data_IF_733010758329
#
_entry.id   IF_733010758329
#
_cell.length_a   1.000
_cell.length_b   1.000
_cell.length_c   1.000
_cell.angle_alpha   90.00
_cell.angle_beta   90.00
_cell.angle_gamma   90.00
#
_symmetry.space_group_name_H-M   'P 1'
#
loop_
_entity.id
_entity.type
_entity.pdbx_description
1 polymer ?
#
# COMPACT_ATOMS: atom_id res chain seq x y z
N UNK A 1 -12.90 4.34 -24.10
CA UNK A 1 -12.52 3.61 -22.63
C UNK A 1 -11.36 4.50 -21.91
N UNK A 2 -11.39 4.43 -20.85
CA UNK A 2 -11.62 5.66 -19.48
C UNK A 2 -10.10 4.73 -18.62
N UNK A 3 -9.32 5.82 -18.34
CA UNK A 3 -7.97 5.78 -17.46
C UNK A 3 -7.42 6.81 -16.59
N UNK A 4 -7.50 7.14 -15.34
CA UNK A 4 -6.81 7.85 -14.53
C UNK A 4 -5.43 7.49 -13.67
N UNK A 5 -4.68 8.50 -13.53
CA UNK A 5 -3.08 8.53 -12.33
C UNK A 5 -3.24 9.56 -11.71
N UNK A 6 -3.01 9.23 -10.61
CA UNK A 6 -2.60 10.37 -9.27
C UNK A 6 -1.42 10.44 -9.34
N UNK A 7 -0.52 11.12 -9.61
CA UNK A 7 1.08 11.26 -9.52
C UNK A 7 1.17 11.71 -7.81
N UNK A 8 1.94 10.91 -7.29
CA UNK A 8 2.24 10.92 -5.55
C UNK A 8 2.73 12.45 -5.81
N UNK A 9 2.07 12.71 -4.62
CA UNK A 9 2.46 14.35 -4.79
C UNK A 9 2.54 15.36 -5.49
N UNK A 10 1.64 14.97 -6.86
CA UNK A 10 1.66 15.71 -7.86
C UNK A 10 -0.09 15.21 -8.26
N UNK A 11 -0.11 15.76 -9.89
CA UNK A 11 -1.32 16.04 -10.82
C UNK A 11 -1.56 14.91 -10.70
N UNK A 12 -3.45 14.90 -10.98
CA UNK A 12 -3.98 14.05 -11.80
C UNK A 12 -3.88 14.13 -12.94
N UNK A 13 -3.78 12.93 -14.03
CA UNK A 13 -3.67 12.57 -15.23
C UNK A 13 -5.12 11.77 -15.68
N UNK A 14 -5.96 12.05 -16.61
CA UNK A 14 -7.03 11.48 -16.88
C UNK A 14 -6.53 11.35 -18.50
N UNK A 15 -7.13 10.01 -19.07
CA UNK A 15 -6.93 9.72 -20.92
C UNK A 15 -8.05 8.30 -21.19
N UNK A 16 -8.81 9.61 -21.96
CA UNK A 16 -9.62 8.54 -22.73
C UNK A 16 -9.80 8.55 -24.33
N UNK A 17 -9.40 7.11 -24.64
CA UNK A 17 -9.21 6.72 -25.87
C UNK A 17 -10.11 5.52 -26.29
N UNK A 18 -10.05 5.44 -27.76
CA UNK A 18 -11.34 4.06 -28.09
C UNK A 18 -9.99 3.50 -29.09
N UNK A 19 -10.15 2.18 -29.09
CA UNK A 19 -9.16 1.06 -29.80
C UNK A 19 -9.82 0.49 -31.23
N UNK A 20 -9.26 0.94 -32.41
CA UNK A 20 -9.72 0.24 -33.43
C UNK A 20 -8.34 -0.31 -34.65
N UNK A 21 -8.65 -1.25 -34.77
CA UNK A 21 -7.72 -2.15 -35.34
C UNK A 21 -6.35 -2.33 -34.65
N UNK A 22 -6.44 -2.65 -33.40
CA UNK A 22 -5.66 -2.53 -32.34
C UNK A 22 -4.59 -1.26 -32.54
N UNK A 23 -5.36 -0.20 -32.66
CA UNK A 23 -4.65 1.15 -32.46
C UNK A 23 -5.27 2.11 -32.29
N UNK A 24 -5.19 2.93 -30.90
CA UNK A 24 -5.27 3.62 -30.15
C UNK A 24 -5.89 4.92 -31.29
N UNK A 25 -7.07 5.27 -30.86
CA UNK A 25 -7.84 6.60 -31.44
C UNK A 25 -9.05 7.19 -30.47
N UNK A 26 -8.96 8.68 -30.94
CA UNK A 26 -9.66 9.48 -30.38
C UNK A 26 -9.17 9.77 -29.33
N UNK A 27 -7.35 9.80 -28.96
CA UNK A 27 -6.32 9.77 -27.79
C UNK A 27 -7.19 11.37 -27.31
N UNK A 28 -7.66 11.61 -25.56
CA UNK A 28 -7.35 13.10 -25.17
C UNK A 28 -6.80 12.54 -23.70
N UNK A 29 -5.67 13.43 -23.92
CA UNK A 29 -5.04 13.79 -22.11
C UNK A 29 -5.41 14.67 -21.80
N UNK A 30 -6.40 14.68 -20.58
CA UNK A 30 -6.96 16.11 -19.41
C UNK A 30 -6.81 15.52 -17.96
N UNK A 31 -6.56 16.71 -17.63
CA UNK A 31 -6.45 16.92 -15.80
C UNK A 31 -6.22 17.99 -15.03
N UNK A 32 -6.02 17.77 -13.82
CA UNK A 32 -5.68 19.11 -13.23
C UNK A 32 -3.61 19.25 -12.80
N UNK A 33 -3.17 19.30 -14.06
CA UNK A 33 -2.03 19.78 -14.54
C UNK A 33 -1.66 20.86 -14.85
N UNK A 34 -0.59 21.52 -15.43
CA UNK A 34 -0.39 22.38 -15.83
C UNK A 34 1.21 21.86 -16.70
N UNK A 35 0.57 22.56 -18.38
CA UNK A 35 1.74 22.10 -18.67
C UNK A 35 2.28 23.69 -19.66
N UNK A 36 3.52 23.98 -20.22
CA UNK A 36 3.93 25.21 -20.56
C UNK A 36 5.01 25.07 -22.07
N UNK A 37 4.66 25.24 -22.99
CA UNK A 37 3.41 25.78 -23.59
C UNK A 37 2.07 25.34 -23.25
N UNK A 38 0.67 25.34 -23.15
CA UNK A 38 -0.28 24.28 -22.95
C UNK A 38 -0.54 23.63 -24.24
N UNK A 39 -0.60 24.57 -25.34
CA UNK A 39 -0.47 24.03 -26.72
C UNK A 39 0.33 22.31 -27.07
N UNK A 40 1.00 21.93 -26.15
CA UNK A 40 1.68 21.33 -26.23
C UNK A 40 1.33 19.84 -26.05
N UNK A 41 -0.05 20.39 -25.32
CA UNK A 41 -1.00 19.27 -24.92
C UNK A 41 -1.24 18.07 -26.13
N UNK A 42 -2.08 19.42 -27.55
CA UNK A 42 -2.22 18.64 -28.89
C UNK A 42 -1.34 17.60 -28.99
N UNK A 43 0.54 17.72 -29.09
CA UNK A 43 1.20 17.28 -29.44
C UNK A 43 1.21 15.64 -28.98
N UNK A 44 1.12 15.68 -27.83
CA UNK A 44 0.92 14.35 -26.93
C UNK A 44 -0.21 13.84 -27.19
N UNK A 45 -1.31 14.20 -27.60
CA UNK A 45 -2.71 13.68 -27.84
C UNK A 45 -2.04 13.01 -29.32
N UNK A 46 -2.07 14.06 -30.58
CA UNK A 46 -1.81 13.64 -31.57
C UNK A 46 -0.52 11.83 -31.72
N UNK A 47 0.39 12.58 -31.22
CA UNK A 47 1.42 11.12 -31.27
C UNK A 47 0.86 9.93 -30.59
N UNK A 48 0.30 9.50 -29.48
CA UNK A 48 -0.84 8.40 -28.82
C UNK A 48 -1.65 8.18 -30.20
N UNK A 49 -1.95 9.41 -30.80
CA UNK A 49 -2.93 8.52 -31.95
C UNK A 49 -2.17 7.72 -33.16
N UNK A 50 -3.22 6.34 -32.89
CA UNK A 50 -2.23 5.78 -33.91
C UNK A 50 -1.52 4.72 -33.31
N UNK A 51 -0.68 5.12 -32.01
CA UNK A 51 0.19 3.60 -31.72
C UNK A 51 -0.64 2.73 -31.18
N UNK A 52 -0.15 1.49 -30.89
CA UNK A 52 -0.46 0.03 -30.81
C UNK A 52 -0.66 -0.16 -29.46
N UNK A 53 -2.06 -0.77 -29.65
CA UNK A 53 -3.06 -0.94 -28.00
C UNK A 53 -2.12 -1.79 -27.40
N UNK A 54 -1.00 -2.94 -27.55
CA UNK A 54 0.10 -3.42 -26.84
C UNK A 54 1.26 -2.69 -26.49
N UNK A 55 1.27 -1.09 -26.81
CA UNK A 55 2.60 -0.96 -26.32
C UNK A 55 2.39 -0.43 -24.78
N UNK A 56 4.04 -1.35 -24.40
CA UNK A 56 4.08 -1.11 -23.18
C UNK A 56 4.32 0.55 -22.62
N UNK A 57 4.31 1.12 -21.35
CA UNK A 57 4.47 1.94 -20.31
C UNK A 57 5.57 2.72 -20.93
N UNK A 58 6.70 2.15 -21.51
CA UNK A 58 7.89 2.98 -21.75
C UNK A 58 7.90 3.38 -22.98
N UNK A 59 7.76 2.48 -23.68
CA UNK A 59 7.15 2.84 -25.47
C UNK A 59 6.17 3.99 -25.53
N UNK A 60 5.23 4.00 -24.19
CA UNK A 60 4.00 4.87 -24.81
C UNK A 60 4.58 6.33 -23.86
N UNK A 61 5.99 6.17 -22.57
CA UNK A 61 6.49 7.37 -22.29
C UNK A 61 7.36 8.40 -23.50
N UNK A 62 8.39 7.19 -24.31
CA UNK A 62 9.18 7.98 -25.19
C UNK A 62 8.48 8.69 -26.19
N UNK A 63 7.05 7.81 -26.52
CA UNK A 63 6.21 8.69 -27.53
C UNK A 63 5.97 10.00 -27.40
N UNK A 64 5.54 10.04 -25.81
CA UNK A 64 5.06 11.31 -25.62
C UNK A 64 6.32 12.14 -24.97
N UNK A 65 7.69 11.81 -24.85
CA UNK A 65 8.79 12.85 -24.76
C UNK A 65 8.74 13.08 -25.97
N UNK A 66 9.02 12.04 -26.87
CA UNK A 66 9.86 12.90 -28.29
C UNK A 66 8.92 14.05 -29.07
N UNK A 67 7.33 14.07 -28.79
CA UNK A 67 6.54 14.93 -29.16
C UNK A 67 6.56 16.03 -29.05
N UNK A 68 6.61 16.47 -27.26
CA UNK A 68 7.07 17.70 -26.78
C UNK A 68 8.72 18.12 -27.20
N UNK A 69 7.97 19.94 -27.75
CA UNK A 69 9.36 20.53 -27.64
C UNK A 69 10.48 20.98 -26.70
N UNK A 70 11.75 20.97 -27.07
CA UNK A 70 12.64 20.75 -26.06
C UNK A 70 12.37 21.87 -24.61
N UNK A 71 11.43 22.73 -24.82
CA UNK A 71 11.19 24.01 -23.85
C UNK A 71 9.99 23.50 -23.25
N UNK A 72 9.19 22.06 -22.90
CA UNK A 72 7.98 22.14 -22.58
C UNK A 72 8.46 21.76 -21.24
N UNK A 73 7.58 21.97 -20.28
CA UNK A 73 7.58 22.39 -18.97
C UNK A 73 6.24 21.48 -18.45
N UNK A 74 6.37 20.26 -18.21
CA UNK A 74 4.93 19.14 -17.54
C UNK A 74 4.86 19.96 -15.76
N UNK A 75 4.39 20.09 -15.13
CA UNK A 75 4.20 20.55 -13.83
C UNK A 75 3.42 19.50 -12.73
N UNK A 76 3.86 19.32 -12.47
CA UNK A 76 3.05 17.45 -11.49
C UNK A 76 2.60 16.60 -12.34
N UNK A 77 3.10 16.60 -13.19
CA UNK A 77 2.98 14.96 -14.28
C UNK A 77 4.35 14.86 -14.81
N UNK A 78 4.54 13.81 -15.82
CA UNK A 78 5.09 13.17 -16.74
C UNK A 78 5.08 12.66 -18.03
N UNK A 79 5.69 12.16 -18.97
CA UNK A 79 5.55 11.15 -19.85
C UNK A 79 4.70 10.10 -19.52
N UNK A 80 5.54 9.48 -18.58
CA UNK A 80 5.88 8.45 -17.48
C UNK A 80 4.10 8.15 -16.86
N UNK A 81 3.57 9.20 -16.25
CA UNK A 81 2.19 9.63 -15.72
C UNK A 81 1.75 9.13 -16.68
N UNK A 82 1.36 9.92 -18.32
CA UNK A 82 0.54 9.84 -19.06
C UNK A 82 0.75 8.39 -19.76
N UNK A 83 1.73 8.00 -19.65
CA UNK A 83 1.43 6.20 -20.07
C UNK A 83 1.00 5.56 -19.14
N UNK A 84 0.89 5.78 -18.03
CA UNK A 84 0.48 4.95 -17.13
C UNK A 84 -0.99 5.20 -16.99
N UNK A 85 -1.50 6.43 -17.39
CA UNK A 85 -2.88 6.72 -17.15
C UNK A 85 -3.24 5.56 -18.77
N UNK A 86 -3.02 6.04 -20.11
CA UNK A 86 -2.94 5.34 -21.17
C UNK A 86 -3.21 3.49 -21.17
N UNK A 87 -2.05 2.84 -20.27
CA UNK A 87 -2.06 1.95 -19.58
C UNK A 87 -3.57 0.91 -19.05
N UNK A 88 -3.98 1.97 -18.28
CA UNK A 88 -4.69 1.80 -17.35
C UNK A 88 -6.39 2.14 -17.88
N UNK A 89 -6.47 2.99 -18.83
CA UNK A 89 -7.11 2.85 -19.76
C UNK A 89 -7.68 1.57 -20.49
N UNK A 90 -6.29 1.09 -21.16
CA UNK A 90 -6.45 0.26 -22.07
C UNK A 90 -6.59 -1.51 -21.74
N UNK A 91 -6.62 -1.38 -19.88
CA UNK A 91 -6.55 -2.66 -19.01
C UNK A 91 -7.71 -2.95 -18.62
N UNK A 92 -9.15 -1.75 -18.69
CA UNK A 92 -10.28 -1.93 -17.97
C UNK A 92 -10.00 -1.78 -16.20
N UNK A 93 -8.93 -1.21 -16.11
CA UNK A 93 -8.31 -1.07 -14.68
C UNK A 93 -10.02 -0.37 -13.91
N UNK A 94 -10.28 -0.57 -12.81
CA UNK A 94 -11.09 0.11 -12.06
C UNK A 94 -10.53 1.48 -10.97
N UNK A 95 -11.55 2.20 -10.71
CA UNK A 95 -11.18 2.92 -10.03
C UNK A 95 -11.95 3.60 -8.24
N UNK A 96 -10.96 3.42 -7.54
CA UNK A 96 -11.93 3.89 -5.78
C UNK A 96 -13.57 3.45 -5.85
N UNK A 97 -14.17 3.98 -6.80
CA UNK A 97 -15.56 4.30 -6.57
C UNK A 97 -16.16 3.62 -7.30
N UNK A 98 -15.62 2.13 -8.24
CA UNK A 98 -16.24 1.59 -8.54
C UNK A 98 -16.65 0.55 -7.88
N UNK A 99 -16.45 0.11 -6.66
CA UNK A 99 -16.86 -0.98 -5.93
C UNK A 99 -17.12 -0.47 -4.47
N UNK A 100 -17.87 -1.46 -3.86
CA UNK A 100 -18.75 -1.78 -2.98
C UNK A 100 -17.66 -1.94 -1.44
N UNK A 101 -17.12 -1.22 -1.55
CA UNK A 101 -16.15 -1.12 -0.29
C UNK A 101 -17.09 -1.43 0.96
N UNK A 102 -16.32 -2.68 1.95
CA UNK A 102 -16.65 -3.39 3.11
C UNK A 102 -15.41 -2.74 4.24
N UNK A 103 -15.96 -2.46 5.31
CA UNK A 103 -15.27 -2.57 6.72
C UNK A 103 -15.44 -3.52 7.47
N UNK A 104 -14.29 -3.69 7.95
CA UNK A 104 -14.15 -4.49 8.76
C UNK A 104 -13.35 -4.38 9.96
N UNK A 105 -13.98 -4.03 11.45
CA UNK A 105 -13.46 -3.61 12.26
C UNK A 105 -13.57 -4.27 13.76
N UNK A 106 -12.96 -5.01 13.89
CA UNK A 106 -12.51 -5.47 15.69
C UNK A 106 -12.47 -5.64 16.40
N UNK A 107 -12.59 -5.77 17.72
CA UNK A 107 -11.89 -5.88 18.88
C UNK A 107 -10.01 -6.86 18.66
N UNK A 108 -9.41 -6.18 19.75
CA UNK A 108 -8.10 -6.78 19.55
C UNK A 108 -8.30 -8.44 19.65
N UNK A 109 -7.64 -9.07 18.78
CA UNK A 109 -6.98 -10.26 18.57
C UNK A 109 -5.57 -10.84 18.60
N UNK A 110 -5.16 -12.03 18.61
CA UNK A 110 -3.75 -12.45 18.90
C UNK A 110 -2.92 -12.59 17.41
N UNK A 111 -2.02 -12.42 17.40
CA UNK A 111 -1.27 -12.48 16.26
C UNK A 111 -1.18 -13.18 15.60
N UNK A 112 -1.72 -14.44 15.31
CA UNK A 112 -1.80 -15.54 14.58
C UNK A 112 -3.29 -15.33 14.33
N UNK A 113 -4.46 -15.17 14.41
CA UNK A 113 -5.10 -15.26 13.98
C UNK A 113 -5.45 -13.46 12.73
N UNK A 114 -4.60 -12.46 12.69
CA UNK A 114 -4.22 -11.72 11.94
C UNK A 114 -3.59 -12.33 10.81
N UNK A 115 -2.71 -13.09 10.91
CA UNK A 115 -2.12 -13.84 9.33
C UNK A 115 -2.62 -14.86 8.81
N UNK A 116 -3.19 -15.37 9.54
CA UNK A 116 -4.46 -16.20 8.81
C UNK A 116 -5.53 -15.48 8.17
N UNK A 117 -6.29 -14.56 9.06
CA UNK A 117 -7.50 -13.48 8.54
C UNK A 117 -6.92 -12.97 6.95
N UNK A 118 -5.92 -12.13 7.13
CA UNK A 118 -5.02 -11.73 6.15
C UNK A 118 -5.21 -12.74 4.82
N UNK A 119 -4.83 -14.12 4.95
CA UNK A 119 -4.79 -14.68 3.82
C UNK A 119 -6.32 -15.25 3.40
N UNK A 120 -6.95 -15.23 4.06
CA UNK A 120 -8.71 -15.86 4.08
C UNK A 120 -9.13 -14.99 3.38
N UNK A 121 -9.05 -13.37 3.70
CA UNK A 121 -9.84 -12.03 3.39
C UNK A 121 -9.49 -11.85 1.86
N UNK A 122 -8.11 -11.82 1.69
CA UNK A 122 -7.00 -11.93 0.52
C UNK A 122 -7.90 -13.29 -0.69
N UNK A 123 -7.90 -14.30 -0.21
CA UNK A 123 -8.43 -15.31 -1.08
C UNK A 123 -9.73 -15.56 -1.65
N UNK A 124 -10.51 -14.61 -0.77
CA UNK A 124 -12.12 -14.44 -0.81
C UNK A 124 -12.52 -13.61 -2.08
N UNK A 125 -11.70 -12.26 -1.05
CA UNK A 125 -11.83 -10.98 -2.53
C UNK A 125 -11.40 -11.70 -3.95
N UNK A 126 -10.36 -12.45 -4.19
CA UNK A 126 -9.43 -13.00 -5.25
C UNK A 126 -10.46 -13.79 -5.86
N UNK A 127 -11.37 -14.75 -5.16
CA UNK A 127 -12.55 -16.08 -6.07
C UNK A 127 -13.71 -14.83 -6.43
N UNK A 128 -14.02 -13.64 -5.78
CA UNK A 128 -14.99 -12.91 -6.10
C UNK A 128 -16.03 -13.10 -4.98
N UNK A 129 -15.80 -13.80 -4.08
CA UNK A 129 -17.24 -14.15 -2.88
C UNK A 129 -17.51 -12.85 -1.81
N UNK A 130 -15.82 -11.85 -1.67
CA UNK A 130 -16.16 -10.80 -0.60
C UNK A 130 -16.07 -9.62 -1.90
N UNK A 131 -16.52 -8.47 -1.94
CA UNK A 131 -16.45 -7.37 -2.17
C UNK A 131 -15.26 -6.78 -1.74
N UNK A 132 -14.06 -5.47 -2.66
CA UNK A 132 -12.99 -5.03 -1.96
C UNK A 132 -13.32 -4.07 -0.42
N UNK A 133 -12.31 -5.04 0.71
CA UNK A 133 -12.34 -4.72 1.95
C UNK A 133 -11.34 -3.86 2.53
N UNK A 134 -11.66 -3.02 3.18
CA UNK A 134 -10.99 -2.29 4.35
C UNK A 134 -11.27 -3.09 5.75
N UNK A 135 -10.04 -3.51 6.70
CA UNK A 135 -10.03 -3.84 7.56
C UNK A 135 -9.05 -3.14 8.65
N UNK A 136 -9.60 -2.40 9.98
CA UNK A 136 -8.93 -1.76 10.70
C UNK A 136 -8.80 -3.02 11.77
N UNK A 137 -7.81 -3.35 12.24
CA UNK A 137 -7.32 -4.13 13.15
C UNK A 137 -6.68 -4.24 14.51
N UNK A 138 -6.62 -4.51 15.63
CA UNK A 138 -5.69 -4.20 16.80
C UNK A 138 -4.79 -5.54 17.67
N UNK A 139 -3.91 -5.46 18.31
CA UNK A 139 -2.86 -6.26 18.44
C UNK A 139 -3.72 -6.55 20.02
N UNK A 140 -3.72 -8.24 20.04
CA UNK A 140 -4.15 -8.26 21.83
C UNK A 140 -3.09 -8.67 23.01
N UNK A 141 -1.77 -9.11 22.29
CA UNK A 141 -0.56 -9.73 22.89
C UNK A 141 0.63 -9.28 21.90
N UNK A 142 1.59 -9.05 22.73
CA UNK A 142 2.91 -8.67 21.88
C UNK A 142 3.60 -9.17 20.88
N UNK A 143 4.18 -9.34 20.00
CA UNK A 143 4.70 -9.55 19.04
C UNK A 143 5.69 -9.32 17.89
N UNK A 144 6.75 -10.44 17.25
CA UNK A 144 7.06 -9.29 15.73
C UNK A 144 6.76 -10.09 15.08
N UNK A 145 6.26 -9.27 14.07
CA UNK A 145 5.66 -10.25 12.82
C UNK A 145 7.11 -9.93 11.72
N UNK A 146 7.92 -11.16 11.31
CA UNK A 146 8.67 -11.35 10.18
C UNK A 146 7.93 -11.31 9.10
N UNK A 147 8.38 -10.43 8.01
CA UNK A 147 8.22 -10.91 6.56
C UNK A 147 8.29 -12.53 5.72
N UNK A 148 7.65 -12.54 4.49
CA UNK A 148 7.39 -13.96 4.09
C UNK A 148 9.04 -14.83 4.10
N UNK A 149 10.05 -13.71 3.71
CA UNK A 149 11.58 -14.27 3.43
C UNK A 149 12.60 -13.95 4.06
N UNK A 150 12.35 -13.40 5.51
CA UNK A 150 13.40 -13.32 6.44
C UNK A 150 13.59 -14.45 6.90
N UNK A 151 14.73 -14.45 7.78
CA UNK A 151 15.05 -15.61 8.79
C UNK A 151 14.85 -14.99 10.06
N UNK A 152 14.15 -15.80 11.14
CA UNK A 152 13.86 -15.73 12.69
C UNK A 152 14.76 -15.48 13.63
N UNK A 153 15.92 -16.20 13.12
CA UNK A 153 17.35 -16.12 13.34
C UNK A 153 18.12 -14.83 13.10
N UNK A 154 18.18 -14.55 12.19
CA UNK A 154 18.68 -12.85 11.39
C UNK A 154 18.06 -11.63 12.06
N UNK A 155 16.46 -11.65 12.20
CA UNK A 155 15.87 -10.25 12.36
C UNK A 155 15.02 -10.68 13.61
N UNK A 156 15.45 -11.75 14.78
CA UNK A 156 14.60 -11.28 16.53
C UNK A 156 16.09 -11.98 17.35
N UNK A 157 16.22 -11.10 18.23
CA UNK A 157 16.92 -11.43 19.53
C UNK A 157 15.87 -12.54 20.35
N UNK A 158 15.72 -14.10 20.09
CA UNK A 158 14.89 -14.70 20.46
C UNK A 158 14.92 -14.54 22.27
N UNK A 159 16.36 -14.21 22.78
CA UNK A 159 16.16 -14.21 24.51
C UNK A 159 15.61 -12.59 24.62
N UNK A 160 15.56 -11.72 24.08
CA UNK A 160 15.05 -10.71 24.23
C UNK A 160 13.97 -10.58 24.00
N UNK A 161 13.18 -11.30 23.34
CA UNK A 161 11.69 -11.90 23.07
C UNK A 161 10.64 -12.79 23.88
N UNK A 162 11.80 -13.46 24.07
CA UNK A 162 11.15 -14.35 26.12
C UNK A 162 11.78 -13.70 26.86
N UNK A 163 12.33 -12.75 26.93
CA UNK A 163 12.34 -11.62 28.71
C UNK A 163 11.15 -11.04 28.46
N UNK A 164 10.22 -10.47 27.28
CA UNK A 164 9.55 -9.73 27.15
C UNK A 164 8.25 -10.13 26.60
N UNK A 165 8.15 -11.49 26.60
CA UNK A 165 6.94 -12.33 26.28
C UNK A 165 6.11 -11.94 25.11
N UNK A 166 7.29 -11.66 23.78
CA UNK A 166 6.74 -11.10 22.71
C UNK A 166 6.80 -12.51 21.73
N UNK A 167 5.52 -13.18 21.39
CA UNK A 167 5.55 -13.93 20.30
C UNK A 167 5.93 -13.40 18.58
N UNK A 168 6.88 -14.73 17.86
CA UNK A 168 7.42 -14.31 16.66
C UNK A 168 6.07 -14.67 15.94
N UNK A 169 5.83 -14.17 15.07
CA UNK A 169 4.80 -14.51 13.64
C UNK A 169 5.38 -14.34 12.15
N UNK A 170 5.39 -15.08 11.53
CA UNK A 170 5.53 -14.68 10.18
C UNK A 170 3.83 -14.49 9.23
N UNK A 171 3.97 -13.65 8.64
CA UNK A 171 3.18 -12.96 7.33
C UNK A 171 3.45 -13.47 6.23
N UNK A 172 2.30 -13.57 5.49
CA UNK A 172 2.56 -14.14 3.77
C UNK A 172 2.95 -12.95 2.73
N UNK A 173 3.28 -11.81 2.98
CA UNK A 173 3.67 -10.72 2.55
C UNK A 173 5.14 -10.49 2.64
N UNK A 174 5.88 -10.10 1.87
CA UNK A 174 7.59 -9.86 2.03
C UNK A 174 7.38 -8.49 2.86
N UNK A 175 8.81 -7.78 2.84
CA UNK A 175 9.29 -6.83 3.65
C UNK A 175 9.97 -7.00 4.96
N UNK A 176 9.78 -6.14 5.93
CA UNK A 176 11.02 -5.88 7.00
C UNK A 176 10.31 -6.81 8.29
N UNK A 177 11.13 -6.87 9.37
CA UNK A 177 10.62 -7.35 10.85
C UNK A 177 9.98 -5.59 11.66
N UNK A 178 8.49 -5.96 11.90
CA UNK A 178 7.97 -5.56 12.65
C UNK A 178 8.04 -5.67 14.10
N UNK A 179 8.02 -4.88 15.47
CA UNK A 179 7.92 -4.92 16.57
C UNK A 179 6.27 -4.33 17.01
N UNK A 180 5.44 -5.18 17.11
CA UNK A 180 3.95 -4.48 17.50
C UNK A 180 4.00 -4.81 19.33
N UNK A 181 2.86 -4.15 20.00
CA UNK A 181 2.67 -4.51 21.66
C UNK A 181 0.33 -3.92 21.43
N UNK A 182 -0.07 -4.72 21.88
CA UNK A 182 -1.57 -3.78 22.62
C UNK A 182 -1.39 -2.32 22.41
N UNK A 183 -1.79 -1.69 21.53
CA UNK A 183 -1.91 0.30 21.85
C UNK A 183 -0.75 0.69 21.09
N UNK A 184 -0.08 0.27 21.14
CA UNK A 184 1.37 1.32 20.31
C UNK A 184 0.98 1.28 18.69
N UNK A 185 0.46 0.66 17.92
CA UNK A 185 0.23 1.05 16.52
C UNK A 185 -1.26 1.36 16.26
N UNK A 186 -1.30 1.65 14.96
CA UNK A 186 -2.77 1.81 13.94
C UNK A 186 -2.16 0.72 13.23
N UNK A 187 -2.87 -0.59 12.86
CA UNK A 187 -3.35 -1.34 11.76
C UNK A 187 -4.24 -1.71 10.73
N UNK A 188 -4.15 -1.56 9.51
CA UNK A 188 -5.15 -1.53 8.52
C UNK A 188 -4.20 -2.95 7.12
N UNK A 189 -5.57 -3.09 6.68
CA UNK A 189 -5.21 -3.92 5.63
C UNK A 189 -6.87 -3.80 4.70
N UNK A 190 -5.87 -3.43 3.27
CA UNK A 190 -6.71 -3.55 2.18
C UNK A 190 -6.40 -4.47 1.44
N UNK A 191 -7.96 -5.74 1.14
CA UNK A 191 -7.82 -6.17 0.28
C UNK A 191 -8.56 -6.10 -0.90
N UNK A 192 -8.02 -6.24 -2.13
CA UNK A 192 -8.26 -5.32 -3.49
C UNK A 192 -8.18 -6.65 -4.62
N UNK A 193 -9.09 -6.28 -5.51
CA UNK A 193 -9.13 -7.01 -6.80
C UNK A 193 -8.06 -6.55 -7.13
N UNK A 194 -6.96 -7.39 -8.29
CA UNK A 194 -5.82 -7.03 -9.07
C UNK A 194 -6.90 -6.08 -10.12
N UNK A 195 -7.63 -5.95 -10.95
CA UNK A 195 -8.37 -4.46 -11.67
C UNK A 195 -8.04 -3.17 -10.83
N UNK A 196 -8.12 -3.14 -9.62
CA UNK A 196 -8.05 -2.11 -9.15
C UNK A 196 -6.54 -0.94 -9.09
N UNK A 197 -5.49 -2.37 -8.94
CA UNK A 197 -4.04 -1.67 -9.33
C UNK A 197 -3.67 -1.84 -10.78
N UNK A 198 -4.56 -2.25 -11.48
CA UNK A 198 -4.53 -2.49 -13.09
C UNK A 198 -3.18 -2.00 -14.03
N UNK A 199 -2.31 -1.48 -14.45
CA UNK A 199 -1.58 -0.69 -15.11
C UNK A 199 -0.42 -0.24 -14.27
N UNK A 200 -0.52 -0.02 -12.98
CA UNK A 200 0.35 0.60 -11.85
C UNK A 200 1.55 -0.58 -12.39
N UNK A 201 2.64 0.62 -11.67
CA UNK A 201 3.92 -0.16 -11.25
C UNK A 201 4.22 -0.31 -10.05
N UNK A 202 4.89 -1.83 -8.94
CA UNK A 202 4.86 -2.03 -8.09
C UNK A 202 4.85 -1.16 -7.08
N UNK A 203 5.40 0.04 -7.42
CA UNK A 203 6.04 0.83 -6.44
C UNK A 203 4.87 2.49 -6.63
N UNK A 204 4.49 2.01 -7.73
CA UNK A 204 2.60 3.04 -8.03
C UNK A 204 1.80 2.48 -7.22
N UNK A 205 1.69 0.83 -7.44
CA UNK A 205 0.64 0.74 -6.33
C UNK A 205 0.64 0.90 -4.92
N UNK A 206 1.50 1.14 -4.24
CA UNK A 206 1.98 1.24 -2.71
C UNK A 206 1.50 2.53 -2.14
N UNK A 207 1.97 3.72 -3.36
CA UNK A 207 1.63 4.79 -3.39
C UNK A 207 0.01 5.14 -3.57
N UNK A 208 -0.32 4.53 -4.48
CA UNK A 208 -2.09 4.39 -5.01
C UNK A 208 -2.83 3.95 -4.07
N UNK A 209 -2.43 2.78 -2.89
CA UNK A 209 -3.20 2.32 -2.21
C UNK A 209 -2.77 3.35 -0.45
N UNK A 210 -1.98 3.80 -0.68
CA UNK A 210 -1.57 4.76 0.63
C UNK A 210 -2.63 6.08 0.31
N UNK A 211 -2.76 7.01 -0.72
CA UNK A 211 -3.33 8.32 -0.97
C UNK A 211 -4.37 8.68 -0.18
N UNK A 212 -5.44 7.43 0.56
CA UNK A 212 -6.14 7.81 0.66
C UNK A 212 -5.99 8.17 2.66
N UNK A 213 -4.79 7.56 3.26
CA UNK A 213 -4.32 7.71 4.71
C UNK A 213 -3.19 8.64 4.64
N UNK A 214 -2.41 9.34 3.30
CA UNK A 214 -1.95 10.34 3.58
C UNK A 214 -2.68 11.60 3.26
N UNK A 215 -4.22 11.69 2.80
CA UNK A 215 -5.40 12.33 3.04
C UNK A 215 -5.56 12.84 4.90
N UNK A 216 -5.86 11.79 5.19
CA UNK A 216 -6.67 11.87 6.29
C UNK A 216 -5.92 12.18 7.20
N UNK A 217 -4.47 11.57 7.39
CA UNK A 217 -3.00 12.42 8.23
C UNK A 217 -2.83 14.09 7.96
N UNK A 218 -3.30 14.33 6.52
CA UNK A 218 -3.41 16.07 6.32
C UNK A 218 -4.16 16.64 6.99
N UNK A 219 -6.10 15.74 7.26
CA UNK A 219 -6.91 16.38 7.99
C UNK A 219 -6.22 16.63 8.93
N UNK A 220 -5.82 15.75 9.50
CA UNK A 220 -4.60 15.50 11.42
C UNK A 220 -3.75 17.04 11.34
N UNK A 221 -3.45 17.49 10.00
CA UNK A 221 -2.40 18.86 10.46
C UNK A 221 -1.36 17.96 10.76
N UNK A 222 -0.89 16.90 10.16
CA UNK A 222 0.14 15.75 10.22
C UNK A 222 0.77 16.21 8.56
N UNK A 223 1.95 16.75 8.79
CA UNK A 223 3.26 16.91 7.32
C UNK A 223 3.32 15.63 6.74
N UNK A 224 2.57 14.65 6.11
CA UNK A 224 2.89 13.12 5.91
C UNK A 224 2.90 13.17 4.43
N UNK A 225 4.16 12.25 3.90
CA UNK A 225 4.44 11.74 2.12
C UNK A 225 4.59 10.59 2.14
N UNK A 226 4.64 10.02 1.01
CA UNK A 226 4.93 8.70 0.60
C UNK A 226 6.91 9.28 0.35
N UNK A 227 7.16 7.98 1.10
CA UNK A 227 8.59 7.43 0.91
C UNK A 227 8.83 6.69 -0.25
N UNK A 228 9.15 6.27 -1.77
CA UNK A 228 9.31 4.94 -1.78
C UNK A 228 10.53 4.07 -0.76
N UNK A 229 10.07 2.92 -0.95
CA UNK A 229 9.37 2.18 -2.11
C UNK A 229 7.71 1.97 -0.99
N UNK A 230 7.72 2.15 0.24
CA UNK A 230 6.50 1.45 0.88
C UNK A 230 6.44 2.57 1.88
N UNK A 231 7.21 3.32 2.47
CA UNK A 231 6.76 3.86 3.70
C UNK A 231 6.05 5.63 3.67
N UNK A 232 5.43 5.57 4.81
CA UNK A 232 4.74 6.98 5.12
C UNK A 232 5.62 7.72 5.94
N UNK A 233 6.37 8.69 5.87
CA UNK A 233 7.14 9.59 6.61
C UNK A 233 6.53 10.90 6.68
N UNK A 234 7.73 12.00 7.41
CA UNK A 234 7.11 13.37 8.24
C UNK A 234 8.58 13.76 8.77
N UNK A 235 8.64 14.98 8.79
CA UNK A 235 9.81 15.86 9.20
C UNK A 235 10.41 15.04 10.29
N UNK A 236 9.88 14.82 11.05
CA UNK A 236 10.19 13.87 12.14
C UNK A 236 10.38 12.48 11.66
N UNK A 237 10.07 11.55 11.14
CA UNK A 237 10.81 10.33 10.74
C UNK A 237 9.74 9.78 10.12
N UNK A 238 9.98 8.13 10.55
CA UNK A 238 8.79 7.57 9.51
C UNK A 238 8.18 6.98 10.55
N UNK A 239 6.44 7.29 10.10
CA UNK A 239 4.87 6.64 10.50
C UNK A 239 4.70 5.69 10.13
N UNK A 240 4.71 5.33 8.62
CA UNK A 240 4.25 3.59 9.06
C UNK A 240 5.09 3.29 7.70
N UNK A 241 4.84 1.66 7.32
CA UNK A 241 5.33 0.99 6.79
C UNK A 241 4.06 0.05 6.07
N UNK A 242 4.34 -0.17 4.76
CA UNK A 242 3.65 -0.81 4.21
C UNK A 242 4.20 -2.52 3.76
N UNK A 243 3.60 -3.16 3.53
CA UNK A 243 4.04 -4.80 2.70
C UNK A 243 2.57 -4.97 1.76
N UNK A 244 2.71 -5.71 0.74
CA UNK A 244 1.95 -6.40 -0.70
C UNK A 244 2.24 -8.15 -0.46
N UNK A 245 1.08 -8.51 -0.70
CA UNK A 245 1.21 -9.77 -1.56
C UNK A 245 0.02 -9.79 -2.31
N UNK A 246 0.81 -10.87 -3.49
CA UNK A 246 -0.21 -10.18 -5.10
C UNK A 246 -0.56 -12.13 -4.75
N UNK A 247 -1.57 -12.27 -5.63
CA UNK A 247 -2.45 -13.58 -5.70
C UNK A 247 -2.22 -13.62 -7.35
N UNK A 248 -1.68 -14.79 -7.85
CA UNK A 248 -1.49 -14.93 -9.52
C UNK A 248 -3.30 -14.73 -9.68
N UNK A 249 -4.10 -15.44 -9.07
CA UNK A 249 -5.44 -15.13 -9.33
C UNK A 249 -5.92 -13.73 -9.30
N UNK A 250 -5.43 -12.60 -9.00
CA UNK A 250 -5.88 -11.54 -9.44
C UNK A 250 -6.52 -10.99 -8.27
N UNK A 251 -5.91 -10.88 -7.10
CA UNK A 251 -5.85 -9.74 -5.43
C UNK A 251 -4.75 -9.07 -5.28
N UNK A 252 -4.73 -8.29 -4.60
CA UNK A 252 -3.64 -7.68 -4.10
C UNK A 252 -4.02 -7.34 -2.52
N UNK A 253 -3.27 -8.20 -1.52
CA UNK A 253 -3.18 -7.53 0.08
C UNK A 253 -2.48 -6.20 0.18
N UNK A 254 -2.70 -5.18 0.60
CA UNK A 254 -1.73 -4.17 1.31
C UNK A 254 -2.08 -3.72 2.51
N UNK A 255 -1.12 -4.24 3.41
CA UNK A 255 -1.49 -3.89 4.84
C UNK A 255 -0.42 -2.84 5.56
N UNK A 256 -0.79 -1.97 6.44
CA UNK A 256 0.10 -0.99 6.66
C UNK A 256 0.12 -1.46 8.33
N UNK A 257 1.44 -0.90 8.62
CA UNK A 257 1.40 -0.96 10.57
C UNK A 257 1.76 0.77 10.36
N UNK A 258 1.23 1.68 11.60
CA UNK A 258 1.63 2.91 11.81
C UNK A 258 2.10 3.20 12.96
N UNK A 259 3.31 3.80 13.60
CA UNK A 259 3.49 4.13 14.85
C UNK A 259 2.65 4.87 14.90
N UNK A 260 2.13 4.14 16.54
CA UNK A 260 1.12 5.55 17.22
C UNK A 260 1.76 5.87 18.89
N UNK A 261 2.55 4.42 19.22
CA UNK A 261 3.13 4.98 20.83
C UNK A 261 4.59 3.85 20.53
N UNK A 262 5.31 3.79 19.97
CA UNK A 262 6.44 2.16 19.91
C UNK A 262 7.44 2.66 20.86
N UNK A 263 7.66 1.92 21.98
CA UNK A 263 8.34 1.65 22.69
C UNK A 263 10.30 1.39 21.65
N UNK A 264 10.82 2.41 21.48
CA UNK A 264 11.68 2.29 20.58
C UNK A 264 13.13 1.44 21.44
N UNK A 265 12.95 1.60 22.43
CA UNK A 265 14.44 0.75 23.32
C UNK A 265 14.02 -0.83 23.72
N UNK A 266 13.24 -1.24 23.80
CA UNK A 266 12.82 -2.55 23.57
C UNK A 266 12.86 -3.24 22.26
N UNK A 267 12.23 -2.30 21.34
CA UNK A 267 11.78 -2.48 19.84
C UNK A 267 13.49 -2.92 19.45
N UNK A 268 14.57 -2.18 19.73
CA UNK A 268 16.26 -2.37 19.75
C UNK A 268 16.92 -3.49 20.05
N UNK A 269 16.03 -4.19 21.57
CA UNK A 269 16.55 -4.99 21.84
C UNK A 269 15.99 -6.55 21.64
N UNK A 270 14.87 -6.30 20.29
CA UNK A 270 14.16 -6.94 20.25
C UNK A 270 14.76 -7.78 18.59
N UNK A 271 14.79 -6.56 18.45
CA UNK A 271 14.49 -6.47 16.41
C UNK A 271 16.34 -6.19 16.11
N UNK A 272 16.71 -7.39 15.41
CA UNK A 272 18.27 -7.61 15.08
C UNK A 272 18.47 -6.62 13.58
N UNK A 273 18.68 -5.23 14.09
CA UNK A 273 18.71 -4.72 13.01
C UNK A 273 20.53 -4.77 12.45
N UNK A 274 20.21 -5.64 10.90
CA UNK A 274 21.40 -5.91 10.47
C UNK A 274 22.34 -4.61 10.28
N UNK A 275 23.67 -5.35 10.24
CA UNK A 275 24.71 -4.25 9.67
C UNK A 275 24.57 -3.60 8.31
N UNK A 276 24.39 -4.27 7.28
CA UNK A 276 24.39 -3.50 5.83
C UNK A 276 23.03 -2.39 5.87
N UNK A 277 22.30 -1.90 6.89
CA UNK A 277 21.35 -1.00 6.47
C UNK A 277 22.36 0.14 7.42
N UNK A 278 23.42 -0.33 8.32
CA UNK A 278 24.12 0.54 8.78
C UNK A 278 25.51 1.59 7.73
N UNK A 279 25.83 0.24 6.92
CA UNK A 279 26.75 0.22 5.92
C UNK A 279 26.84 1.08 4.52
N UNK A 280 25.55 1.02 4.11
CA UNK A 280 24.99 2.15 3.05
C UNK A 280 24.73 3.82 3.27
N UNK A 281 24.42 4.28 4.64
CA UNK A 281 24.53 5.17 5.03
C UNK A 281 25.44 5.61 5.98
N UNK A 282 26.29 6.39 5.89
CA UNK A 282 27.11 7.24 6.73
C UNK A 282 26.02 8.11 7.80
N UNK A 283 26.28 7.77 9.03
CA UNK A 283 25.68 8.23 10.10
C UNK A 283 24.01 7.99 10.45
N UNK A 284 24.43 7.27 11.81
CA UNK A 284 22.81 6.76 12.96
C UNK A 284 21.71 6.28 11.87
N UNK A 285 22.03 5.17 11.00
CA UNK A 285 20.47 4.18 10.46
C UNK A 285 21.06 3.14 10.83
N UNK A 286 20.01 3.26 12.59
CA UNK A 286 19.36 1.49 12.50
C UNK A 286 17.72 2.08 13.42
N UNK A 287 17.97 3.21 14.29
CA UNK A 287 16.99 4.24 14.46
C UNK A 287 16.26 4.98 13.40
N UNK A 288 15.94 4.70 12.35
CA UNK A 288 15.58 5.91 11.59
C UNK A 288 13.66 5.96 12.50
N UNK A 289 14.35 7.76 13.04
CA UNK A 289 13.32 8.00 14.14
C UNK A 289 12.08 7.20 13.75
N UNK A 290 11.66 6.42 14.71
CA UNK A 290 10.03 6.19 14.49
C UNK A 290 9.42 7.31 14.76
N UNK A 291 8.35 7.87 14.48
CA UNK A 291 7.47 9.09 14.46
C UNK A 291 6.24 9.03 15.06
N UNK A 292 6.13 8.69 16.30
CA UNK A 292 5.07 8.11 16.99
C UNK A 292 3.45 9.35 16.73
N UNK A 293 2.42 8.83 16.28
CA UNK A 293 1.69 9.94 15.69
C UNK A 293 0.74 10.76 17.12
N UNK A 294 1.02 9.46 18.39
CA UNK A 294 0.85 10.70 19.28
C UNK A 294 1.30 11.47 20.06
N UNK A 295 2.71 11.67 19.52
CA UNK A 295 3.69 12.90 20.09
C UNK A 295 3.50 14.06 18.86
N UNK A 296 3.06 13.75 17.33
CA UNK A 296 2.71 15.00 16.71
C UNK A 296 1.44 14.92 16.38
N UNK A 297 0.33 14.49 17.24
CA UNK A 297 -1.12 15.13 17.02
C UNK A 297 -1.36 15.28 18.52
N UNK A 298 -1.01 14.30 19.41
CA UNK A 298 -1.42 14.85 21.14
C UNK A 298 -2.72 14.15 21.17
N UNK A 299 -3.30 13.14 20.16
CA UNK A 299 -4.90 12.75 20.30
C UNK A 299 -4.55 11.24 20.57
N UNK A 300 -6.31 10.85 21.07
CA UNK A 300 -6.17 9.59 20.95
C UNK A 300 -5.98 8.64 20.03
N UNK A 301 -5.82 7.73 19.83
CA UNK A 301 -5.16 7.03 18.77
C UNK A 301 -6.81 6.10 17.83
N UNK A 302 -7.80 5.82 18.85
CA UNK A 302 -9.18 5.71 18.34
C UNK A 302 -9.79 7.08 17.33
N UNK A 303 -9.14 8.30 17.68
CA UNK A 303 -9.81 9.40 17.15
C UNK A 303 -8.89 9.44 15.55
N UNK A 304 -7.70 9.18 15.83
CA UNK A 304 -7.21 9.29 14.04
C UNK A 304 -7.82 8.18 13.50
N UNK A 305 -7.92 6.72 14.27
CA UNK A 305 -8.19 5.80 13.40
C UNK A 305 -10.14 6.32 12.76
N UNK A 306 -10.83 6.97 13.67
CA UNK A 306 -12.25 7.43 13.04
C UNK A 306 -11.84 8.84 11.84
N UNK A 307 -11.00 9.44 11.57
CA UNK A 307 -10.70 10.36 11.23
C UNK A 307 -10.06 9.82 9.88
N UNK A 308 -9.66 8.77 10.02
CA UNK A 308 -9.31 8.08 8.83
C UNK A 308 -10.17 7.14 8.36
N UNK A 309 -11.22 6.65 8.79
CA UNK A 309 -12.25 5.83 8.22
C UNK A 309 -13.18 6.79 7.57
N UNK A 310 -13.65 8.05 8.56
CA UNK A 310 -14.32 9.24 7.70
C UNK A 310 -13.73 9.53 6.30
N UNK A 311 -12.44 9.77 6.42
CA UNK A 311 -11.81 10.32 5.17
C UNK A 311 -12.11 9.57 3.89
N UNK A 312 -11.85 7.80 4.51
CA UNK A 312 -12.15 6.69 3.43
C UNK A 312 -13.63 6.64 3.06
N UNK A 313 -14.32 6.51 3.77
CA UNK A 313 -16.07 6.77 3.25
C UNK A 313 -16.55 7.61 2.64
N UNK A 314 -15.89 9.07 3.73
CA UNK A 314 -16.31 10.22 2.07
C UNK A 314 -16.08 10.03 0.88
N UNK A 315 -14.63 9.45 0.73
CA UNK A 315 -14.20 9.31 -0.45
C UNK A 315 -14.78 8.31 -1.77
N UNK A 316 -14.76 7.00 -1.16
CA UNK A 316 -14.96 5.91 -2.06
C UNK A 316 -16.74 5.35 -1.26
N UNK A 317 -17.29 5.71 -0.53
CA UNK A 317 -18.14 5.03 0.71
C UNK A 317 -17.58 3.99 1.36
N UNK A 318 -18.43 3.74 2.48
CA UNK A 318 -17.64 2.21 3.24
C UNK A 318 -18.91 1.50 3.93
N UNK A 319 -18.82 0.47 4.00
CA UNK A 319 -20.15 -0.18 4.82
C UNK A 319 -19.68 -1.14 5.84
N UNK A 320 -20.64 -0.66 6.72
CA UNK A 320 -19.76 -2.18 7.90
C UNK A 320 -19.92 -3.56 7.22
N UNK A 321 -19.28 -4.40 7.81
CA UNK A 321 -19.27 -5.99 7.30
C UNK A 321 -18.51 -6.66 8.59
N UNK A 322 -18.53 -7.72 8.70
CA UNK A 322 -18.21 -8.67 9.33
C UNK A 322 -17.24 -9.75 8.68
N UNK A 323 -16.45 -10.81 9.76
CA UNK A 323 -16.04 -11.80 9.16
C UNK A 323 -16.72 -13.44 9.46
N UNK A 324 -17.21 -13.48 8.31
CA UNK A 324 -17.94 -14.51 8.23
C UNK A 324 -17.37 -15.88 9.02
N UNK A 325 -18.82 -16.68 9.30
CA UNK A 325 -18.20 -18.01 9.46
C UNK A 325 -17.09 -18.88 9.20
N UNK A 326 -17.57 -19.08 8.03
CA UNK A 326 -16.33 -19.95 6.68
C UNK A 326 -15.22 -19.09 7.05
N UNK A 327 -15.28 -17.82 6.58
CA UNK A 327 -14.14 -17.18 6.95
C UNK A 327 -12.93 -17.36 8.40
N UNK A 328 -13.89 -17.17 9.46
CA UNK A 328 -13.23 -17.74 10.71
C UNK A 328 -12.86 -19.24 10.69
N UNK A 329 -13.87 -19.97 9.95
CA UNK A 329 -13.47 -21.42 10.20
C UNK A 329 -12.38 -21.54 9.53
N UNK A 330 -12.18 -20.91 8.16
CA UNK A 330 -11.14 -21.10 7.46
C UNK A 330 -9.97 -20.37 7.78
N UNK A 331 -9.69 -19.18 8.38
CA UNK A 331 -8.51 -19.28 9.34
C UNK A 331 -8.08 -19.61 10.44
N UNK A 332 -8.69 -20.53 11.30
CA UNK A 332 -8.41 -21.30 11.92
C UNK A 332 -7.95 -22.66 11.64
N UNK A 333 -8.19 -23.11 10.76
CA UNK A 333 -7.40 -24.20 9.78
C UNK A 333 -5.98 -24.15 9.31
N UNK A 334 -5.85 -22.70 8.87
CA UNK A 334 -4.82 -22.10 8.47
C UNK A 334 -4.04 -22.07 9.65
N UNK A 335 -4.36 -21.75 10.96
CA UNK A 335 -3.13 -21.25 12.34
C UNK A 335 -2.89 -23.04 12.52
N UNK A 336 -3.91 -23.82 12.59
CA UNK A 336 -3.34 -25.12 12.90
C UNK A 336 -2.25 -25.74 11.63
N UNK A 337 -2.71 -25.71 10.18
CA UNK A 337 -2.02 -26.48 9.02
C UNK A 337 -0.61 -25.20 8.92
N UNK A 338 -0.88 -24.28 9.32
CA UNK A 338 0.48 -23.37 8.46
C UNK A 338 0.97 -22.22 9.82
N UNK A 339 0.03 -21.57 10.10
CA UNK A 339 0.59 -20.30 10.97
C UNK A 339 1.02 -20.49 11.92
N UNK A 340 0.61 -21.49 13.01
CA UNK A 340 0.77 -21.69 13.88
C UNK A 340 2.07 -22.92 14.25
N UNK A 341 2.35 -23.04 13.30
CA UNK A 341 3.44 -24.72 13.09
C UNK A 341 4.82 -23.67 13.05
N UNK A 342 5.83 -24.45 13.13
CA UNK A 342 7.15 -24.22 13.69
C UNK A 342 7.89 -23.96 12.43
N UNK A 343 7.02 -25.00 11.49
CA UNK A 343 8.21 -25.16 10.08
C UNK A 343 7.12 -23.77 8.86
N UNK A 344 6.32 -23.48 9.64
CA UNK A 344 6.18 -21.83 8.38
C UNK A 344 6.80 -20.78 9.30
N UNK A 345 6.92 -21.08 10.63
CA UNK A 345 7.51 -19.67 11.29
C UNK A 345 8.92 -19.59 10.73
N UNK A 346 9.90 -20.92 10.73
CA UNK A 346 11.22 -20.97 10.50
C UNK A 346 11.59 -21.15 9.56
N UNK A 347 10.90 -21.14 7.85
CA UNK A 347 11.29 -21.58 6.73
C UNK A 347 12.01 -19.87 6.45
N UNK A 348 12.97 -20.82 5.34
CA UNK A 348 13.65 -19.51 5.31
C UNK A 348 13.89 -20.43 3.56
N UNK A 349 13.23 -19.61 2.54
CA UNK A 349 13.04 -19.43 1.10
C UNK A 349 14.08 -20.00 0.18
#
# INVERSE_FOLDING_TARGET
MHGEFKVPAGKLVVVDLDVVDGSLRNVRVSGDFFLEPDDALLLINAALEGQPSQSSSAALASVVENALPPEAIMYGFSAASVATAVRRALSAATSWTDHDWRLIHEPARPPLYHMSLDQTLLEEVASGNRPPTLRVWEWSEPCVVIGSFQSVRNEVNAEAAARYGIQVVRRISGGGAMFVEPGNTITYSLYVPGSLVEGLSFQDSYAFLDDWVLAALHELGIKAWYQPLNDIASPAGKIAGAAQKRLGSGAVLHHVTMSYDIDAEKMTEVLRIGGEKLSMKGTASAAKRVDPLRSQTGLPRETIIDVMLASFSRRYGLKPDDVTDAELTRATELIETKFGTAEWTNRVP
#
